data_IF_523160603210
#
_entry.id   IF_523160603210
#
_cell.length_a   1.000
_cell.length_b   1.000
_cell.length_c   1.000
_cell.angle_alpha   90.00
_cell.angle_beta   90.00
_cell.angle_gamma   90.00
#
_symmetry.space_group_name_H-M   'P 1'
#
loop_
_entity.id
_entity.type
_entity.pdbx_description
1 polymer ?
#
# COMPACT_ATOMS: atom_id res chain seq x y z
N UNK A 1 56.14 13.69 -38.55
CA UNK A 1 55.57 13.02 -37.38
C UNK A 1 54.06 13.18 -37.57
N UNK A 2 53.59 11.93 -37.84
CA UNK A 2 52.25 11.17 -38.50
C UNK A 2 51.65 11.20 -36.48
N UNK A 3 50.49 11.64 -36.31
CA UNK A 3 49.86 11.07 -35.11
C UNK A 3 48.39 10.58 -35.53
N UNK A 4 48.77 9.04 -34.81
CA UNK A 4 47.87 8.47 -34.65
C UNK A 4 46.31 8.62 -34.10
N UNK A 5 45.24 9.11 -34.13
CA UNK A 5 44.11 8.88 -33.60
C UNK A 5 43.70 7.74 -32.93
N UNK A 6 44.12 7.10 -31.88
CA UNK A 6 42.89 5.92 -31.47
C UNK A 6 41.82 6.20 -30.90
N UNK A 7 40.54 6.05 -31.48
CA UNK A 7 39.02 5.98 -31.32
C UNK A 7 38.81 4.65 -30.34
N UNK A 8 38.43 4.77 -29.52
CA UNK A 8 37.85 3.49 -28.11
C UNK A 8 36.70 3.36 -28.73
N UNK A 9 36.73 2.22 -28.97
CA UNK A 9 34.62 1.61 -29.13
C UNK A 9 34.26 2.02 -28.60
N UNK A 10 32.88 2.63 -28.05
CA UNK A 10 32.08 2.72 -26.98
C UNK A 10 31.31 1.58 -27.06
N UNK A 11 31.67 0.80 -26.27
CA UNK A 11 30.66 -0.34 -26.17
C UNK A 11 29.18 -0.40 -25.46
N UNK A 12 28.36 -0.25 -26.75
CA UNK A 12 26.73 0.13 -26.07
C UNK A 12 26.51 -1.52 -25.46
N UNK A 13 26.43 -1.02 -24.41
CA UNK A 13 25.34 -1.99 -23.25
C UNK A 13 24.10 -2.61 -23.88
N UNK A 14 24.13 -3.68 -24.73
CA UNK A 14 22.15 -4.00 -24.68
C UNK A 14 21.96 -4.30 -23.46
N UNK A 15 21.43 -3.14 -23.20
CA UNK A 15 19.97 -3.84 -22.21
C UNK A 15 18.99 -4.87 -22.84
N UNK A 16 18.97 -5.72 -22.22
CA UNK A 16 18.30 -7.15 -22.82
C UNK A 16 17.19 -6.52 -21.75
N UNK A 17 16.13 -5.89 -22.90
CA UNK A 17 14.79 -5.50 -22.46
C UNK A 17 13.79 -7.24 -21.41
N UNK A 18 13.78 -7.41 -20.33
CA UNK A 18 13.52 -8.44 -19.90
C UNK A 18 11.98 -8.65 -19.79
N UNK A 19 11.74 -9.64 -20.78
CA UNK A 19 10.36 -9.78 -21.09
C UNK A 19 9.66 -10.65 -20.03
N UNK A 20 8.49 -9.91 -19.24
CA UNK A 20 8.20 -10.69 -17.55
C UNK A 20 7.52 -11.81 -18.15
N UNK A 21 6.45 -11.73 -19.24
CA UNK A 21 5.88 -12.39 -19.87
C UNK A 21 6.50 -14.15 -20.26
N UNK A 22 7.75 -13.61 -20.28
CA UNK A 22 8.41 -15.23 -20.57
C UNK A 22 9.19 -16.03 -18.82
N UNK A 23 9.22 -14.99 -17.89
CA UNK A 23 9.80 -15.57 -16.79
C UNK A 23 8.22 -16.68 -15.89
N UNK A 24 8.69 -17.22 -15.55
CA UNK A 24 8.20 -18.31 -14.68
C UNK A 24 7.34 -17.58 -13.68
N UNK A 25 6.10 -17.52 -13.69
CA UNK A 25 5.23 -17.18 -12.46
C UNK A 25 5.24 -18.02 -11.32
N UNK A 26 4.72 -17.55 -9.80
CA UNK A 26 5.00 -18.36 -8.66
C UNK A 26 3.66 -17.66 -7.91
N UNK A 27 2.94 -18.40 -7.37
CA UNK A 27 2.37 -17.72 -6.38
C UNK A 27 2.91 -16.96 -5.52
N UNK A 28 2.11 -15.60 -4.84
CA UNK A 28 2.60 -14.87 -4.47
C UNK A 28 1.89 -15.03 -2.89
N UNK A 29 0.31 -15.30 -3.14
CA UNK A 29 -0.56 -15.13 -1.93
C UNK A 29 -1.62 -15.79 -2.69
N UNK A 30 -2.23 -17.14 -1.53
CA UNK A 30 -3.61 -17.87 -1.75
C UNK A 30 -4.45 -18.07 -0.38
N UNK A 31 -5.67 -17.83 -0.09
CA UNK A 31 -6.75 -18.39 0.37
C UNK A 31 -7.29 -19.61 0.09
N UNK A 32 -7.59 -20.66 1.02
CA UNK A 32 -8.29 -21.68 0.35
C UNK A 32 -9.59 -21.73 -0.19
N UNK A 33 -10.04 -20.38 -0.16
CA UNK A 33 -11.65 -19.88 -0.24
C UNK A 33 -11.99 -19.23 0.09
N UNK A 34 -13.39 -18.06 -0.03
CA UNK A 34 -13.79 -17.35 0.20
C UNK A 34 -13.78 -17.05 1.65
N UNK A 35 -13.79 -15.98 2.34
CA UNK A 35 -13.87 -16.25 3.94
C UNK A 35 -15.42 -16.36 4.08
N UNK A 36 -15.87 -16.66 5.54
CA UNK A 36 -17.61 -17.01 5.55
C UNK A 36 -18.31 -16.02 5.50
N UNK A 37 -19.40 -16.29 5.03
CA UNK A 37 -20.26 -15.20 4.58
C UNK A 37 -20.01 -14.39 2.84
N UNK A 38 -18.95 -14.73 2.54
CA UNK A 38 -18.95 -14.36 1.27
C UNK A 38 -18.67 -15.97 -0.07
N UNK A 39 -20.03 -15.49 -0.85
CA UNK A 39 -20.32 -16.76 -1.72
C UNK A 39 -19.85 -16.17 -3.56
N UNK A 40 -19.37 -17.22 -4.32
CA UNK A 40 -18.89 -16.37 -5.81
C UNK A 40 -20.36 -16.41 -6.09
N UNK A 41 -20.46 -15.59 -7.08
CA UNK A 41 -21.27 -15.56 -8.04
C UNK A 41 -21.16 -15.44 -9.45
N UNK A 42 -20.11 -15.42 -9.72
CA UNK A 42 -19.61 -14.83 -11.40
C UNK A 42 -18.83 -14.31 -12.30
N UNK A 43 -18.04 -14.76 -13.00
CA UNK A 43 -16.80 -13.65 -13.73
C UNK A 43 -16.94 -12.28 -13.76
N UNK A 44 -16.49 -11.17 -14.07
CA UNK A 44 -16.57 -9.61 -14.21
C UNK A 44 -16.27 -9.44 -15.04
N UNK A 45 -17.22 -8.93 -15.75
CA UNK A 45 -16.74 -7.93 -17.28
C UNK A 45 -14.87 -7.79 -17.51
N UNK A 46 -14.58 -8.30 -18.30
CA UNK A 46 -13.22 -7.91 -18.51
C UNK A 46 -12.46 -6.62 -18.87
N UNK A 47 -13.31 -5.53 -19.31
CA UNK A 47 -13.30 -4.32 -19.55
C UNK A 47 -13.55 -3.51 -17.80
N UNK A 48 -14.29 -4.01 -16.76
CA UNK A 48 -14.51 -3.55 -15.79
C UNK A 48 -13.04 -3.22 -15.12
N UNK A 49 -13.14 -2.04 -14.50
CA UNK A 49 -11.77 -1.12 -14.20
C UNK A 49 -11.50 -1.41 -12.89
N UNK A 50 -10.54 -2.04 -12.49
CA UNK A 50 -10.09 -1.86 -10.73
C UNK A 50 -9.17 -1.01 -10.84
N UNK A 51 -8.85 -0.53 -9.21
CA UNK A 51 -7.25 0.10 -8.75
C UNK A 51 -6.97 -0.60 -8.08
N UNK A 52 -5.67 -0.95 -8.89
CA UNK A 52 -4.70 -1.99 -8.05
C UNK A 52 -4.17 -1.24 -7.13
N UNK A 53 -3.22 -1.42 -5.95
CA UNK A 53 -2.38 -0.84 -4.83
C UNK A 53 -1.00 -1.84 -4.91
N UNK A 54 -0.03 -1.75 -5.31
CA UNK A 54 0.46 -2.38 -5.01
C UNK A 54 1.85 -1.93 -4.11
N UNK A 55 2.09 -2.46 -3.14
CA UNK A 55 2.95 -2.24 -2.07
C UNK A 55 4.60 -2.86 -2.18
N UNK A 56 4.99 -1.91 -2.12
CA UNK A 56 6.81 -2.33 -2.21
C UNK A 56 7.58 -2.71 -0.74
N UNK A 57 8.23 -3.43 -0.38
CA UNK A 57 9.09 -3.51 0.83
C UNK A 57 9.77 -2.38 1.36
N UNK A 58 9.64 -1.85 2.36
CA UNK A 58 10.14 -1.00 3.15
C UNK A 58 11.67 -1.29 4.28
N UNK A 59 12.54 -1.70 3.52
CA UNK A 59 13.55 -1.82 4.40
C UNK A 59 14.17 -1.28 5.65
N UNK A 60 13.85 -0.25 5.92
CA UNK A 60 14.38 0.35 7.25
C UNK A 60 12.83 0.09 8.20
N UNK A 61 11.67 -0.54 7.75
CA UNK A 61 11.14 -0.61 8.76
C UNK A 61 10.95 -0.68 10.59
N UNK A 62 12.08 -1.73 11.02
CA UNK A 62 12.46 -1.89 12.19
C UNK A 62 12.59 -0.44 12.72
N UNK A 63 13.63 0.29 12.05
CA UNK A 63 14.21 1.70 12.46
C UNK A 63 12.65 2.46 12.96
N UNK A 64 11.84 2.62 11.89
CA UNK A 64 11.05 3.35 12.39
C UNK A 64 9.63 2.56 13.63
N UNK A 65 9.47 1.18 13.72
CA UNK A 65 9.27 0.91 15.06
C UNK A 65 10.03 1.15 16.01
N UNK A 66 11.05 1.03 15.84
CA UNK A 66 12.40 1.60 17.66
C UNK A 66 12.37 3.19 17.89
N UNK A 67 11.61 3.94 16.89
CA UNK A 67 11.10 4.94 17.22
C UNK A 67 10.16 5.02 17.55
N UNK A 68 9.24 4.78 17.25
CA UNK A 68 7.57 4.46 17.62
C UNK A 68 7.53 4.54 18.80
N UNK A 69 8.39 3.39 19.28
CA UNK A 69 8.22 2.75 20.83
C UNK A 69 9.32 3.88 21.59
N UNK A 70 9.93 4.22 20.73
CA UNK A 70 11.20 5.25 22.29
C UNK A 70 10.39 6.78 22.07
N UNK A 71 9.88 7.35 21.32
CA UNK A 71 8.82 8.52 21.34
C UNK A 71 7.63 8.41 21.96
N UNK A 72 6.75 7.14 22.23
CA UNK A 72 5.48 6.83 22.91
C UNK A 72 5.61 6.20 24.01
N UNK A 73 6.86 6.02 24.77
CA UNK A 73 7.14 5.53 26.08
C UNK A 73 7.32 6.72 26.97
N UNK A 74 6.41 7.21 28.00
CA UNK A 74 6.59 8.11 28.87
C UNK A 74 7.63 8.35 29.58
N UNK A 75 8.23 7.37 29.85
CA UNK A 75 9.47 7.01 30.70
C UNK A 75 10.76 7.45 29.87
N UNK A 76 10.88 7.36 28.72
CA UNK A 76 12.06 6.97 27.93
C UNK A 76 12.12 8.63 27.99
N UNK A 77 13.76 9.13 27.31
CA UNK A 77 13.75 10.58 27.49
C UNK A 77 13.70 11.33 26.32
N UNK A 78 13.47 10.41 25.06
CA UNK A 78 12.59 10.84 23.48
C UNK A 78 11.47 11.02 23.77
N UNK A 79 10.72 11.18 24.83
CA UNK A 79 8.93 11.00 25.05
C UNK A 79 8.77 12.09 24.04
N UNK A 80 7.47 12.25 23.03
CA UNK A 80 7.01 13.30 22.54
C UNK A 80 7.98 13.86 21.44
N UNK A 81 9.04 13.31 21.22
CA UNK A 81 10.14 13.20 19.88
C UNK A 81 9.85 12.79 19.07
N UNK A 82 8.51 12.75 18.34
CA UNK A 82 8.42 12.53 16.75
C UNK A 82 8.82 13.08 15.24
N UNK A 83 9.15 11.47 14.45
CA UNK A 83 9.98 12.23 13.25
C UNK A 83 8.68 13.50 12.60
N UNK A 84 9.67 14.00 11.51
CA UNK A 84 8.93 14.89 11.00
C UNK A 84 8.35 13.78 9.75
N UNK A 85 7.84 14.53 8.46
CA UNK A 85 7.33 13.59 7.61
C UNK A 85 7.84 13.45 6.20
N UNK A 86 9.22 14.26 6.27
CA UNK A 86 10.04 13.62 5.65
C UNK A 86 11.10 12.62 6.38
N UNK A 87 11.29 12.47 7.56
CA UNK A 87 12.14 11.64 8.13
C UNK A 87 11.20 10.22 8.20
N UNK A 88 10.12 10.15 8.28
CA UNK A 88 9.31 8.89 8.47
C UNK A 88 9.37 8.52 6.63
N UNK A 89 9.16 9.46 5.43
CA UNK A 89 9.17 8.72 4.13
C UNK A 89 10.43 8.67 3.52
N UNK A 90 11.43 8.57 4.29
CA UNK A 90 13.12 8.13 4.41
C UNK A 90 13.41 6.84 4.66
N UNK A 91 12.12 6.60 5.79
CA UNK A 91 12.56 5.39 6.71
C UNK A 91 11.60 4.65 5.80
N UNK A 92 10.73 4.63 5.45
CA UNK A 92 9.57 3.83 4.23
C UNK A 92 9.70 3.71 3.22
N UNK A 93 10.86 3.92 2.53
CA UNK A 93 11.72 4.44 0.93
C UNK A 93 12.24 3.64 0.41
N UNK A 94 11.19 2.62 -0.19
CA UNK A 94 11.92 1.41 -1.11
C UNK A 94 13.69 1.22 -1.79
N UNK A 95 14.05 0.48 -1.85
CA UNK A 95 15.70 0.68 -2.20
C UNK A 95 15.43 0.58 -3.65
N UNK A 96 16.25 2.10 -4.53
CA UNK A 96 16.26 2.25 -6.19
C UNK A 96 15.50 0.81 -6.87
N UNK A 97 16.53 -0.26 -6.75
CA UNK A 97 16.56 -1.23 -7.53
C UNK A 97 14.92 -2.10 -7.42
N UNK A 98 14.20 -2.32 -6.27
CA UNK A 98 12.92 -2.42 -6.46
C UNK A 98 12.17 -1.27 -7.25
N UNK A 99 12.49 -0.02 -7.13
CA UNK A 99 11.75 0.82 -8.58
C UNK A 99 11.75 0.37 -9.39
N UNK A 100 13.10 0.37 -9.97
CA UNK A 100 13.40 0.36 -11.49
C UNK A 100 12.88 -1.11 -11.74
N UNK A 101 13.35 -2.40 -11.07
CA UNK A 101 12.72 -3.65 -11.35
C UNK A 101 10.78 -3.80 -11.82
N UNK A 102 10.18 -3.24 -10.63
CA UNK A 102 9.04 -2.64 -10.81
C UNK A 102 8.44 -1.61 -12.10
N UNK A 103 8.74 -0.76 -12.05
CA UNK A 103 8.72 -0.10 -13.26
C UNK A 103 9.04 -0.58 -14.49
N UNK A 104 9.85 -1.71 -14.69
CA UNK A 104 10.20 -2.25 -15.88
C UNK A 104 9.12 -3.21 -16.34
N UNK A 105 8.62 -3.85 -15.36
CA UNK A 105 7.79 -4.73 -14.88
C UNK A 105 5.79 -4.27 -15.55
N UNK A 106 5.69 -2.94 -14.83
CA UNK A 106 4.64 -2.50 -15.62
C UNK A 106 4.39 -1.59 -16.72
N UNK A 107 5.66 -1.45 -17.16
CA UNK A 107 6.20 -0.78 -18.38
C UNK A 107 5.78 -2.37 -19.22
N UNK A 108 6.10 -3.17 -19.37
CA UNK A 108 6.08 -4.33 -20.29
C UNK A 108 4.55 -3.80 -20.03
N UNK A 109 3.34 -4.29 -19.65
CA UNK A 109 1.92 -4.10 -19.72
C UNK A 109 1.67 -2.67 -20.28
N UNK A 110 2.78 -2.11 -20.96
CA UNK A 110 2.35 -0.50 -21.39
C UNK A 110 1.17 0.32 -20.16
N UNK A 111 1.81 0.03 -18.60
CA UNK A 111 1.69 1.00 -17.23
C UNK A 111 2.39 1.77 -17.25
N UNK A 112 2.98 2.88 -18.01
CA UNK A 112 3.98 3.87 -18.06
C UNK A 112 3.85 4.86 -16.76
N UNK A 113 4.77 5.67 -16.42
CA UNK A 113 4.90 6.18 -15.03
C UNK A 113 3.74 7.57 -15.05
N UNK A 114 3.33 8.11 -16.54
CA UNK A 114 2.31 8.96 -16.47
C UNK A 114 0.49 8.20 -16.29
N UNK A 115 0.79 6.58 -16.36
CA UNK A 115 -0.68 6.15 -16.13
C UNK A 115 -0.47 5.33 -14.34
N UNK A 116 0.24 6.18 -13.67
CA UNK A 116 0.43 5.57 -12.26
C UNK A 116 0.53 6.20 -11.09
N UNK A 117 -0.06 6.03 -9.88
CA UNK A 117 0.64 7.20 -8.74
C UNK A 117 1.36 6.95 -7.78
N UNK A 118 2.40 7.45 -7.22
CA UNK A 118 3.23 6.85 -6.17
C UNK A 118 3.26 7.38 -5.04
N UNK A 119 2.79 6.91 -3.67
CA UNK A 119 3.10 7.73 -2.58
C UNK A 119 3.87 8.52 -2.37
N UNK A 120 4.31 9.18 -1.51
CA UNK A 120 5.00 10.24 -1.51
C UNK A 120 6.45 9.38 -0.78
N UNK A 121 6.32 8.61 -0.04
CA UNK A 121 7.49 7.58 0.40
C UNK A 121 8.15 6.64 -0.36
N UNK A 122 6.84 6.58 -1.94
CA UNK A 122 7.84 5.83 -3.71
C UNK A 122 7.36 4.38 -2.84
N UNK A 123 6.23 3.53 -1.34
CA UNK A 123 6.33 2.47 -0.98
C UNK A 123 4.65 1.86 -1.61
N UNK A 124 4.52 3.07 -2.39
CA UNK A 124 3.09 2.53 -2.71
C UNK A 124 2.73 2.52 -4.31
N UNK A 125 2.55 1.77 -5.21
CA UNK A 125 1.99 1.87 -6.17
C UNK A 125 0.73 2.02 -6.75
N UNK A 126 -0.27 2.71 -6.94
CA UNK A 126 -1.57 2.47 -7.85
C UNK A 126 -1.68 2.93 -9.13
N UNK A 127 -2.33 1.60 -9.78
CA UNK A 127 -2.82 1.89 -11.19
C UNK A 127 -4.08 1.60 -11.04
N UNK A 128 -4.89 1.67 -12.20
CA UNK A 128 -5.81 1.73 -12.82
C UNK A 128 -6.40 0.97 -13.74
N UNK A 129 -6.19 0.11 -13.82
CA UNK A 129 -6.41 -1.36 -14.98
C UNK A 129 -7.78 -1.92 -15.37
N UNK A 130 -8.48 -2.76 -17.05
CA UNK A 130 -8.88 -3.42 -16.59
C UNK A 130 -8.88 -4.77 -16.09
N UNK A 131 -10.19 -5.43 -15.67
CA UNK A 131 -9.51 -6.77 -14.98
C UNK A 131 -9.05 -7.91 -16.02
N UNK A 132 -9.43 -7.40 -17.35
CA UNK A 132 -8.88 -8.32 -18.37
C UNK A 132 -6.81 -8.51 -18.35
N UNK A 133 -6.52 -6.72 -18.34
CA UNK A 133 -5.32 -6.86 -18.05
C UNK A 133 -4.33 -7.06 -16.30
N UNK A 134 -5.18 -6.87 -15.22
CA UNK A 134 -4.84 -7.66 -13.92
C UNK A 134 -4.62 -8.80 -13.94
N UNK A 135 -5.95 -9.66 -14.56
CA UNK A 135 -5.89 -11.16 -14.51
C UNK A 135 -4.32 -11.52 -15.11
N UNK A 136 -3.90 -11.36 -16.53
CA UNK A 136 -2.78 -11.15 -17.07
C UNK A 136 -1.32 -11.09 -16.30
N UNK A 137 -1.48 -9.99 -16.16
CA UNK A 137 -0.10 -9.39 -15.00
C UNK A 137 -0.34 -10.28 -13.93
N UNK A 138 -1.00 -10.72 -13.11
CA UNK A 138 -1.21 -11.77 -11.88
C UNK A 138 -1.28 -13.25 -12.03
N UNK A 139 -1.66 -13.50 -13.64
CA UNK A 139 -2.28 -14.80 -13.40
C UNK A 139 -3.13 -15.11 -12.64
N UNK A 140 -4.35 -14.96 -12.44
CA UNK A 140 -5.58 -14.86 -11.72
C UNK A 140 -6.71 -15.14 -12.98
N UNK A 141 -8.02 -15.14 -11.62
CA UNK A 141 -9.13 -14.82 -12.23
C UNK A 141 -10.18 -14.24 -10.81
N UNK A 142 -10.44 -13.11 -11.53
CA UNK A 142 -11.29 -12.22 -10.79
C UNK A 142 -12.68 -12.93 -10.93
N UNK A 143 -13.45 -12.49 -9.52
CA UNK A 143 -14.52 -12.47 -9.51
C UNK A 143 -15.75 -12.00 -8.97
N UNK A 144 -16.86 -11.73 -8.88
CA UNK A 144 -17.73 -10.94 -8.28
C UNK A 144 -17.72 -11.69 -7.23
N UNK A 145 -17.95 -11.42 -5.73
CA UNK A 145 -18.19 -11.94 -4.84
C UNK A 145 -19.17 -11.32 -3.93
N UNK A 146 -20.78 -11.86 -3.36
CA UNK A 146 -21.41 -11.10 -2.66
C UNK A 146 -21.03 -11.72 -1.22
N UNK A 147 -21.61 -10.71 -0.29
CA UNK A 147 -21.72 -11.11 1.09
C UNK A 147 -23.34 -11.39 1.25
N UNK A 148 -23.18 -12.88 2.03
CA UNK A 148 -24.58 -13.23 2.23
C UNK A 148 -25.72 -12.31 3.23
N UNK A 149 -24.75 -11.58 4.18
CA UNK A 149 -26.02 -10.40 5.12
C UNK A 149 -26.31 -9.74 4.69
N UNK A 150 -25.12 -8.46 4.09
CA UNK A 150 -25.50 -7.50 3.38
C UNK A 150 -25.99 -7.36 2.41
N UNK A 151 -25.41 -8.47 1.60
CA UNK A 151 -26.01 -8.17 -0.32
C UNK A 151 -24.83 -7.39 -0.33
N UNK A 152 -23.39 -6.92 0.05
CA UNK A 152 -22.55 -6.27 -0.59
C UNK A 152 -21.74 -7.01 -1.78
N UNK A 153 -21.14 -6.58 -2.68
CA UNK A 153 -20.45 -7.30 -4.01
C UNK A 153 -19.36 -6.38 -4.24
N UNK A 154 -18.27 -7.22 -4.15
CA UNK A 154 -16.97 -7.25 -4.46
C UNK A 154 -16.01 -7.77 -5.52
N UNK A 155 -15.05 -7.31 -5.58
CA UNK A 155 -14.55 -7.76 -7.03
C UNK A 155 -12.62 -8.09 -6.58
N UNK A 156 -12.94 -10.15 -6.08
CA UNK A 156 -11.64 -10.30 -5.59
C UNK A 156 -11.30 -11.47 -6.47
N UNK A 157 -10.47 -11.78 -6.30
CA UNK A 157 -9.29 -13.60 -6.30
C UNK A 157 -9.28 -14.21 -5.38
N UNK A 158 -9.21 -15.70 -4.82
CA UNK A 158 -8.59 -16.12 -4.18
C UNK A 158 -6.79 -16.25 -4.27
N UNK A 159 -6.56 -16.21 -5.17
CA UNK A 159 -5.23 -16.21 -5.80
C UNK A 159 -4.51 -15.42 -6.60
N UNK A 160 -3.29 -15.67 -6.30
CA UNK A 160 -2.34 -14.91 -7.09
C UNK A 160 -0.87 -15.14 -7.67
N UNK A 161 -0.51 -14.84 -8.91
CA UNK A 161 0.88 -15.29 -9.01
C UNK A 161 1.42 -13.69 -9.20
N UNK A 162 3.20 -13.76 -9.24
CA UNK A 162 3.95 -13.11 -9.97
C UNK A 162 5.05 -14.04 -10.91
N UNK A 163 5.37 -12.89 -11.41
CA UNK A 163 6.88 -13.54 -12.39
C UNK A 163 8.08 -13.39 -10.80
N UNK A 164 8.30 -14.62 -11.06
CA UNK A 164 9.80 -15.46 -9.55
C UNK A 164 10.44 -13.57 -9.41
N UNK A 165 11.18 -13.16 -10.44
CA UNK A 165 11.71 -12.23 -9.86
C UNK A 165 11.29 -11.04 -9.25
N UNK A 166 9.94 -10.67 -9.14
CA UNK A 166 9.24 -9.61 -9.00
C UNK A 166 8.75 -9.97 -6.54
N UNK A 167 8.98 -11.22 -6.72
CA UNK A 167 8.58 -11.61 -5.43
C UNK A 167 9.34 -10.95 -3.91
N UNK A 168 10.92 -10.30 -4.25
CA UNK A 168 10.94 -9.47 -3.43
C UNK A 168 11.10 -8.35 -3.31
N UNK A 169 10.58 -7.69 -4.47
CA UNK A 169 10.29 -6.20 -4.63
C UNK A 169 8.65 -5.73 -4.57
N UNK A 170 7.81 -7.09 -4.52
CA UNK A 170 6.46 -6.71 -4.22
C UNK A 170 6.31 -7.02 -3.20
N UNK A 171 5.63 -6.79 -2.27
CA UNK A 171 4.90 -6.98 -0.75
C UNK A 171 4.15 -8.07 -1.03
N UNK A 172 2.70 -6.93 -1.62
CA UNK A 172 1.22 -7.60 -1.57
C UNK A 172 0.85 -6.97 -2.62
N UNK A 173 -0.08 -6.91 -3.97
CA UNK A 173 -1.56 -6.81 -4.00
C UNK A 173 -2.56 -6.44 -4.21
N UNK A 174 -3.54 -5.38 -3.67
CA UNK A 174 -4.95 -5.17 -3.26
C UNK A 174 -6.05 -4.39 -4.07
N UNK A 175 -7.25 -4.93 -4.61
CA UNK A 175 -7.59 -5.85 -4.00
C UNK A 175 -7.33 -7.33 -4.71
N UNK A 176 -6.88 -8.30 -4.16
CA UNK A 176 -6.76 -9.73 -4.43
C UNK A 176 -7.39 -10.49 -3.23
N UNK A 177 -6.67 -10.84 -2.05
CA UNK A 177 -7.54 -11.90 -1.54
C UNK A 177 -7.91 -11.39 -0.16
N UNK A 178 -8.17 -9.72 -0.05
CA UNK A 178 -8.52 -9.62 1.12
C UNK A 178 -9.93 -9.04 0.76
N UNK A 179 -11.06 -9.74 1.61
CA UNK A 179 -12.34 -9.51 1.54
C UNK A 179 -12.80 -8.98 3.08
N UNK A 180 -12.03 -7.47 2.85
CA UNK A 180 -12.89 -6.55 3.94
C UNK A 180 -13.78 -6.04 3.82
N UNK A 181 -15.12 -5.72 5.17
CA UNK A 181 -15.97 -5.11 4.36
C UNK A 181 -15.83 -3.72 5.71
N UNK A 182 -15.86 -2.80 4.93
CA UNK A 182 -14.79 -1.43 5.65
C UNK A 182 -16.28 -1.00 5.85
N UNK A 183 -17.14 -0.85 7.38
CA UNK A 183 -18.30 -0.08 7.73
C UNK A 183 -17.89 1.27 7.94
N UNK A 184 -18.78 2.33 7.62
CA UNK A 184 -18.95 3.64 8.01
C UNK A 184 -18.69 3.38 9.77
N UNK A 185 -18.09 4.11 10.56
CA UNK A 185 -17.81 4.69 12.00
C UNK A 185 -18.92 5.13 11.57
N UNK A 186 -19.92 4.67 13.00
CA UNK A 186 -21.01 5.86 13.36
C UNK A 186 -20.55 6.46 14.86
N UNK A 187 -20.24 7.68 14.47
CA UNK A 187 -20.10 8.91 15.51
C UNK A 187 -20.86 9.22 16.31
N UNK A 188 -20.30 8.39 17.66
CA UNK A 188 -20.79 8.85 18.44
C UNK A 188 -20.67 10.46 19.62
N UNK A 189 -20.70 11.38 18.54
CA UNK A 189 -21.08 12.53 19.06
C UNK A 189 -21.91 12.62 20.07
N UNK A 190 -22.68 12.63 21.32
CA UNK A 190 -23.77 13.08 21.96
C UNK A 190 -23.12 14.70 22.10
N UNK A 191 -24.16 15.51 21.36
CA UNK A 191 -24.01 17.05 21.29
C UNK A 191 -25.49 17.32 22.59
N UNK A 192 -24.92 17.77 23.50
CA UNK A 192 -25.77 18.21 25.22
C UNK A 192 -25.62 19.38 24.61
N UNK A 193 -27.11 20.09 24.49
CA UNK A 193 -27.28 21.43 23.99
C UNK A 193 -28.01 22.04 25.53
N UNK A 194 -28.02 21.58 25.95
CA UNK A 194 -28.07 22.19 27.33
C UNK A 194 -27.31 23.00 28.03
N UNK A 195 -27.46 24.74 27.32
CA UNK A 195 -26.76 25.58 28.28
C UNK A 195 -27.90 26.12 29.54
N UNK A 196 -27.43 25.54 30.31
CA UNK A 196 -28.08 25.73 32.15
C UNK A 196 -27.89 27.15 31.86
N UNK A 197 -28.65 27.95 31.87
CA UNK A 197 -28.46 29.55 31.82
C UNK A 197 -28.84 29.36 33.50
N UNK A 198 -27.72 29.09 34.15
CA UNK A 198 -26.87 28.93 35.86
C UNK A 198 -25.98 31.01 36.04
N UNK A 199 -26.94 31.55 36.61
CA UNK A 199 -26.25 32.41 37.01
C UNK A 199 -25.03 32.72 37.55
N UNK A 200 -23.78 33.34 37.17
CA UNK A 200 -22.77 33.50 37.80
C UNK A 200 -22.62 33.85 38.80
N UNK A 201 -22.31 33.30 40.02
CA UNK A 201 -21.45 33.85 41.02
C UNK A 201 -19.94 33.79 40.21
N UNK A 202 -18.87 35.08 40.80
CA UNK A 202 -17.82 35.28 40.98
C UNK A 202 -17.29 34.25 41.84
N UNK A 203 -16.55 33.01 42.16
CA UNK A 203 -15.55 32.53 42.48
C UNK A 203 -14.28 32.49 41.74
N UNK A 204 -13.40 33.16 42.38
CA UNK A 204 -11.93 33.07 41.36
C UNK A 204 -11.36 31.42 41.79
N UNK A 205 -11.80 30.53 40.93
CA UNK A 205 -11.32 29.07 41.23
C UNK A 205 -10.33 29.06 39.88
N UNK A 206 -9.04 28.72 39.83
CA UNK A 206 -7.90 28.49 38.61
C UNK A 206 -8.51 26.54 38.59
N UNK A 207 -8.67 26.94 37.16
CA UNK A 207 -9.16 24.84 36.93
C UNK A 207 -7.34 24.59 36.59
N UNK A 208 -7.07 24.52 37.18
CA UNK A 208 -5.78 23.27 37.22
C UNK A 208 -6.86 22.02 36.53
N UNK A 209 -6.58 21.17 35.34
CA UNK A 209 -6.62 19.86 34.67
C UNK A 209 -5.93 19.19 35.41
N UNK A 210 -6.19 18.29 36.56
CA UNK A 210 -5.67 16.79 36.78
C UNK A 210 -4.66 16.19 35.69
N UNK A 211 -4.11 16.23 35.97
CA UNK A 211 -3.04 14.56 35.27
C UNK A 211 -3.43 13.72 35.97
N UNK A 212 -3.93 12.58 34.54
CA UNK A 212 -3.43 10.90 35.30
C UNK A 212 -2.46 10.73 35.95
N UNK A 213 -2.56 9.89 37.13
CA UNK A 213 -1.82 8.74 37.68
C UNK A 213 -2.32 7.54 37.31
N UNK A 214 -1.13 6.42 37.09
CA UNK A 214 -1.41 5.17 37.14
C UNK A 214 -0.85 4.27 38.63
N UNK A 215 -1.60 3.61 39.06
CA UNK A 215 -1.36 2.91 40.01
C UNK A 215 -0.36 2.46 39.95
#
# INVERSE_FOLDING_TARGET
MRLSLLALPFAAALVRAVHYRDIPYKIKESIQGPPRGWHRNGPVPPDHRIELKIALPQPHFPILEKHLWEVSNPKHDRYGAYLSKEETEALMAPHPETLDVVSEWLSSYGIEEEHLYRSSAQDWITIRVPVALAEEMLDTKYHIYTHSDSGESIVRTTSYSLPEGLHEHVELIQPTTMFTRLKSFKSTLHWSNTVSSGSLSPSTGTLTGTCWKPG
#
